data_IF_581162159073
#
_entry.id   IF_581162159073
#
_cell.length_a   1.000
_cell.length_b   1.000
_cell.length_c   1.000
_cell.angle_alpha   90.00
_cell.angle_beta   90.00
_cell.angle_gamma   90.00
#
_symmetry.space_group_name_H-M   'P 1'
#
loop_
_entity.id
_entity.type
_entity.pdbx_description
1 polymer ?
#
# COMPACT_ATOMS: atom_id res chain seq x y z
N UNK A 1 -24.18 6.34 23.88
CA UNK A 1 -23.60 5.14 23.94
C UNK A 1 -24.48 3.76 23.38
N UNK A 2 -23.78 2.78 22.77
CA UNK A 2 -24.36 2.01 22.04
C UNK A 2 -23.45 0.92 22.63
N UNK A 3 -24.49 -0.01 23.94
CA UNK A 3 -24.05 -1.05 24.44
C UNK A 3 -23.50 -2.28 23.32
N UNK A 4 -25.00 -2.37 22.92
CA UNK A 4 -24.97 -3.34 22.25
C UNK A 4 -23.54 -3.40 20.81
N UNK A 5 -23.46 -2.23 20.12
CA UNK A 5 -22.63 -2.51 19.49
C UNK A 5 -21.17 -2.48 20.52
N UNK A 6 -20.70 -1.84 21.55
CA UNK A 6 -19.99 -2.22 22.34
C UNK A 6 -19.28 -3.66 22.88
N UNK A 7 -20.58 -4.70 23.29
CA UNK A 7 -20.72 -5.82 23.39
C UNK A 7 -20.53 -6.79 21.98
N UNK A 8 -20.60 -5.96 20.58
CA UNK A 8 -20.56 -6.71 19.15
C UNK A 8 -18.94 -7.07 19.15
N UNK A 9 -18.33 -5.37 19.57
CA UNK A 9 -17.02 -5.28 19.12
C UNK A 9 -16.58 -6.12 19.94
N UNK A 10 -16.54 -5.92 21.33
CA UNK A 10 -15.90 -7.11 21.88
C UNK A 10 -15.53 -8.44 22.22
N UNK A 11 -16.78 -9.39 21.31
CA UNK A 11 -16.96 -10.44 21.06
C UNK A 11 -16.00 -10.56 19.73
N UNK A 12 -16.06 -9.65 18.36
CA UNK A 12 -14.97 -9.79 17.62
C UNK A 12 -13.55 -9.70 18.05
N UNK A 13 -13.25 -9.05 19.11
CA UNK A 13 -12.12 -8.47 19.59
C UNK A 13 -11.37 -9.74 19.89
N UNK A 14 -12.24 -10.62 21.11
CA UNK A 14 -12.21 -11.72 21.72
C UNK A 14 -11.72 -12.99 20.89
N UNK A 15 -12.79 -13.13 19.76
CA UNK A 15 -12.58 -14.38 18.56
C UNK A 15 -11.07 -14.33 17.71
N UNK A 16 -10.73 -12.89 17.25
CA UNK A 16 -9.01 -12.57 16.90
C UNK A 16 -7.97 -12.13 17.90
N UNK A 17 -8.42 -12.19 19.22
CA UNK A 17 -7.47 -12.17 19.93
C UNK A 17 -6.46 -10.87 19.89
N UNK A 18 -7.75 -9.69 19.94
CA UNK A 18 -7.31 -8.55 19.50
C UNK A 18 -7.93 -7.90 20.77
N UNK A 19 -7.00 -6.74 21.76
CA UNK A 19 -7.63 -5.70 22.79
C UNK A 19 -8.47 -4.51 21.87
N UNK A 20 -9.83 -4.50 22.79
CA UNK A 20 -11.28 -3.21 22.93
C UNK A 20 -10.72 -2.35 23.72
N UNK A 21 -10.19 -1.48 23.63
CA UNK A 21 -10.45 -0.32 24.28
C UNK A 21 -11.46 0.41 24.33
N UNK A 22 -12.49 0.29 25.57
CA UNK A 22 -13.70 1.20 25.50
C UNK A 22 -13.35 2.29 26.50
N UNK A 23 -13.32 3.63 26.01
CA UNK A 23 -13.08 4.88 26.98
C UNK A 23 -14.13 4.71 28.05
N UNK A 24 -13.98 6.05 29.71
CA UNK A 24 -15.06 5.73 30.27
C UNK A 24 -16.43 6.18 29.58
N UNK A 25 -17.48 6.06 30.21
CA UNK A 25 -18.89 6.24 29.74
C UNK A 25 -18.75 7.98 29.51
N UNK A 26 -18.77 8.75 30.13
CA UNK A 26 -18.39 10.41 30.22
C UNK A 26 -17.68 11.03 28.86
N UNK A 27 -16.84 9.92 28.56
CA UNK A 27 -16.29 10.08 27.40
C UNK A 27 -16.70 9.44 26.05
N UNK A 28 -17.95 9.29 25.65
CA UNK A 28 -18.24 8.44 24.46
C UNK A 28 -20.01 9.68 24.24
N UNK A 29 -19.68 10.40 24.79
CA UNK A 29 -21.14 11.32 23.82
C UNK A 29 -20.36 12.73 23.65
N UNK A 30 -21.33 13.86 22.77
CA UNK A 30 -20.63 14.56 21.87
C UNK A 30 -20.01 15.60 23.27
N UNK A 31 -18.92 15.99 23.36
CA UNK A 31 -17.87 16.28 24.22
C UNK A 31 -17.68 17.36 23.85
N UNK A 32 -17.98 18.62 24.40
CA UNK A 32 -17.34 20.08 23.85
C UNK A 32 -16.04 20.32 24.78
N UNK A 33 -15.36 19.24 25.89
CA UNK A 33 -14.49 19.17 26.39
C UNK A 33 -13.50 19.08 25.61
N UNK A 34 -13.80 18.06 24.47
CA UNK A 34 -12.86 17.07 23.66
C UNK A 34 -12.00 18.50 22.75
N UNK A 35 -13.15 19.18 22.24
CA UNK A 35 -13.09 20.27 21.40
C UNK A 35 -12.71 21.65 21.65
N UNK A 36 -13.05 21.93 23.09
CA UNK A 36 -12.17 22.66 23.93
C UNK A 36 -10.75 22.35 23.68
N UNK A 37 -10.27 20.93 24.19
CA UNK A 37 -9.27 20.68 24.78
C UNK A 37 -8.13 20.51 22.92
N UNK A 38 -9.08 20.46 21.94
CA UNK A 38 -8.57 20.64 20.77
C UNK A 38 -7.79 21.93 20.06
N UNK A 39 -9.31 22.92 20.76
CA UNK A 39 -9.02 24.52 20.42
C UNK A 39 -7.86 25.31 20.99
N UNK A 40 -7.89 24.64 22.65
CA UNK A 40 -6.35 25.28 22.99
C UNK A 40 -5.19 24.28 22.51
N UNK A 41 -5.31 23.51 22.07
CA UNK A 41 -3.82 22.92 21.73
C UNK A 41 -3.48 23.81 20.57
N UNK A 42 -4.76 23.99 19.32
CA UNK A 42 -3.94 24.52 18.06
C UNK A 42 -3.95 26.29 18.73
N UNK A 43 -4.40 26.88 19.37
CA UNK A 43 -4.43 28.03 19.70
C UNK A 43 -2.94 28.13 20.56
N UNK A 44 -2.35 27.46 21.50
CA UNK A 44 -0.68 27.07 21.36
C UNK A 44 0.05 27.60 20.56
N UNK A 45 -0.53 27.23 19.62
CA UNK A 45 0.32 26.95 18.48
C UNK A 45 0.21 27.99 17.13
N UNK A 46 -0.23 28.75 17.41
CA UNK A 46 -0.89 29.87 16.88
C UNK A 46 -1.65 29.60 15.51
N UNK A 47 -2.23 28.22 15.78
CA UNK A 47 -3.67 27.87 14.59
C UNK A 47 -5.14 28.37 14.95
N UNK A 48 -5.32 29.89 14.70
CA UNK A 48 -6.22 30.30 15.24
C UNK A 48 -6.80 31.42 13.83
N UNK A 49 -8.06 31.14 13.42
CA UNK A 49 -8.66 32.13 12.34
C UNK A 49 -9.12 33.02 12.94
N UNK A 50 -9.36 34.06 12.38
CA UNK A 50 -9.53 35.61 12.48
C UNK A 50 -10.70 35.41 12.37
N UNK A 51 -11.98 36.29 12.75
CA UNK A 51 -13.28 36.61 12.78
C UNK A 51 -13.79 36.63 11.85
N UNK A 52 -13.95 37.40 10.83
CA UNK A 52 -13.89 37.57 9.45
C UNK A 52 -13.61 36.76 8.68
N UNK A 53 -13.10 35.43 8.97
CA UNK A 53 -12.46 34.52 7.87
C UNK A 53 -13.26 32.91 8.47
N UNK A 54 -13.96 33.20 9.88
CA UNK A 54 -14.98 32.15 10.18
C UNK A 54 -16.11 31.99 9.96
N UNK A 55 -16.19 30.89 8.80
CA UNK A 55 -17.13 30.80 7.97
C UNK A 55 -17.44 29.48 8.15
N UNK A 56 -18.56 28.30 8.02
CA UNK A 56 -19.36 27.30 8.01
C UNK A 56 -18.70 26.68 6.80
N UNK A 57 -18.00 25.93 6.95
CA UNK A 57 -17.93 25.30 5.82
C UNK A 57 -18.56 23.47 5.74
N UNK A 58 -20.13 23.93 5.42
CA UNK A 58 -20.60 22.88 5.21
C UNK A 58 -19.91 21.42 4.83
N UNK A 59 -19.49 21.30 4.23
CA UNK A 59 -18.19 20.26 3.75
C UNK A 59 -16.92 19.64 3.83
N UNK A 60 -17.19 20.64 5.14
CA UNK A 60 -15.38 20.36 5.89
C UNK A 60 -15.37 18.97 6.86
N UNK A 61 -14.46 18.41 6.20
CA UNK A 61 -13.99 16.64 6.74
C UNK A 61 -13.39 16.74 7.64
N UNK A 62 -13.12 15.76 9.01
CA UNK A 62 -12.47 15.27 9.98
C UNK A 62 -11.17 15.12 9.28
N UNK A 63 -11.26 14.34 8.16
CA UNK A 63 -9.71 13.99 7.56
C UNK A 63 -8.94 15.26 7.05
N UNK A 64 -9.47 16.66 6.74
CA UNK A 64 -9.01 17.75 6.24
C UNK A 64 -8.30 18.76 6.91
N UNK A 65 -8.50 18.45 8.78
CA UNK A 65 -8.00 19.43 9.41
C UNK A 65 -6.11 19.03 9.39
N UNK A 66 -5.47 19.95 9.13
CA UNK A 66 -3.96 19.91 9.47
C UNK A 66 -4.00 20.23 11.04
N UNK A 67 -2.67 19.38 11.51
CA UNK A 67 -2.19 18.86 12.80
C UNK A 67 -1.69 19.37 12.96
N UNK A 68 -1.21 20.39 13.32
CA UNK A 68 -0.95 21.87 13.53
C UNK A 68 0.34 21.97 14.87
N UNK A 69 -0.46 21.55 15.65
CA UNK A 69 0.17 20.92 17.08
C UNK A 69 1.07 20.44 17.37
N UNK A 70 1.06 19.13 16.11
CA UNK A 70 2.94 18.77 16.39
C UNK A 70 3.73 18.85 15.82
N UNK A 71 4.43 18.97 16.79
CA UNK A 71 5.67 19.40 16.32
C UNK A 71 6.24 18.84 14.80
N UNK A 72 6.44 19.72 14.27
CA UNK A 72 7.02 18.62 12.77
C UNK A 72 7.93 18.42 12.80
N UNK A 73 8.42 16.68 13.28
CA UNK A 73 8.77 15.83 13.12
C UNK A 73 7.99 15.58 11.72
N UNK A 74 8.57 16.67 10.87
CA UNK A 74 7.96 16.40 9.45
C UNK A 74 8.27 14.89 9.21
N UNK A 75 7.31 14.11 7.95
CA UNK A 75 7.91 12.37 7.63
C UNK A 75 9.03 12.62 7.39
N UNK A 76 10.33 11.90 8.30
CA UNK A 76 11.83 11.83 8.33
C UNK A 76 11.92 12.09 7.06
N UNK A 77 12.07 13.20 6.34
CA UNK A 77 12.89 12.94 5.13
C UNK A 77 13.88 12.72 4.74
N UNK A 78 14.65 11.68 3.99
CA UNK A 78 15.77 11.00 3.93
C UNK A 78 17.01 12.15 4.28
N UNK A 79 17.32 12.09 5.63
CA UNK A 79 18.21 12.77 6.15
C UNK A 79 20.19 12.58 5.99
N UNK A 80 19.97 12.63 4.16
CA UNK A 80 21.46 11.99 3.45
C UNK A 80 21.07 11.73 2.42
N UNK A 81 21.98 11.51 1.53
CA UNK A 81 22.17 11.60 0.49
C UNK A 81 21.08 10.73 -0.06
N UNK A 82 19.92 10.93 -0.27
CA UNK A 82 19.07 10.23 -1.05
C UNK A 82 18.95 9.71 -2.80
N UNK A 83 19.28 9.26 -3.60
CA UNK A 83 18.85 9.17 -4.55
C UNK A 83 17.52 9.08 -5.04
N UNK A 84 17.45 10.33 -5.97
CA UNK A 84 15.67 10.55 -6.78
C UNK A 84 16.22 9.87 -8.18
N UNK A 85 15.11 9.09 -8.04
CA UNK A 85 14.15 8.52 -8.84
C UNK A 85 12.95 9.01 -9.45
N UNK A 86 12.66 9.82 -10.90
CA UNK A 86 11.26 10.24 -11.62
C UNK A 86 10.91 9.20 -12.44
N UNK A 87 9.85 8.78 -11.64
CA UNK A 87 8.64 8.17 -12.16
C UNK A 87 7.30 8.96 -13.04
N UNK A 88 6.66 7.73 -13.92
CA UNK A 88 5.76 8.74 -14.89
C UNK A 88 4.71 9.23 -13.74
N UNK A 89 4.55 8.79 -12.54
CA UNK A 89 3.39 9.34 -11.63
C UNK A 89 4.44 10.28 -10.45
N UNK A 90 5.23 9.55 -10.16
CA UNK A 90 5.41 10.45 -8.62
C UNK A 90 6.89 10.57 -8.95
N UNK A 91 7.60 10.97 -7.82
CA UNK A 91 8.78 10.99 -7.52
C UNK A 91 9.09 10.32 -6.56
N UNK A 92 10.56 9.31 -6.30
CA UNK A 92 10.81 8.50 -5.02
C UNK A 92 12.34 8.87 -4.62
N UNK A 93 12.57 9.42 -3.42
CA UNK A 93 13.65 9.42 -2.95
C UNK A 93 14.09 8.44 -2.28
N UNK A 94 14.91 7.90 -1.98
CA UNK A 94 14.95 6.79 -1.68
C UNK A 94 16.41 6.69 -1.03
N UNK A 95 16.12 6.63 0.11
CA UNK A 95 17.27 6.96 1.77
C UNK A 95 17.74 5.90 2.25
N UNK A 96 18.84 5.46 2.99
CA UNK A 96 19.48 4.28 3.64
C UNK A 96 17.76 3.67 4.31
N UNK A 97 17.60 3.75 4.69
CA UNK A 97 16.13 3.28 5.19
C UNK A 97 14.72 3.51 5.07
N UNK A 98 14.59 4.69 4.78
CA UNK A 98 13.34 5.27 4.37
C UNK A 98 13.30 5.34 2.48
N UNK A 99 12.27 5.13 2.37
CA UNK A 99 11.55 5.54 0.99
C UNK A 99 10.83 7.00 1.09
N UNK A 100 10.95 7.50 0.08
CA UNK A 100 9.94 8.50 0.41
C UNK A 100 8.99 9.17 -0.92
N UNK A 101 7.87 9.05 -1.20
CA UNK A 101 7.11 8.93 -2.47
C UNK A 101 6.39 9.80 -2.61
N UNK A 102 6.64 10.73 -3.43
CA UNK A 102 5.85 12.29 -3.84
C UNK A 102 5.22 12.56 -4.75
N UNK A 103 3.65 12.10 -4.71
CA UNK A 103 2.90 12.79 -6.09
C UNK A 103 2.83 14.07 -6.98
N UNK A 104 3.34 14.81 -7.65
CA UNK A 104 3.57 15.44 -7.90
C UNK A 104 2.51 16.23 -8.87
N UNK A 105 2.27 17.43 -8.45
CA UNK A 105 0.71 18.08 -9.37
C UNK A 105 1.01 17.71 -10.90
N UNK A 106 0.21 17.99 -11.93
CA UNK A 106 -0.05 17.31 -13.40
C UNK A 106 -0.45 19.12 -13.74
N UNK A 107 0.58 20.18 -14.40
CA UNK A 107 -0.19 20.81 -15.19
C UNK A 107 -1.14 20.78 -15.98
N UNK A 108 -1.19 19.34 -16.71
CA UNK A 108 -2.35 19.39 -17.65
C UNK A 108 -4.00 18.91 -17.18
N UNK A 109 -3.72 18.70 -15.64
CA UNK A 109 -5.37 18.14 -15.27
C UNK A 109 -5.77 19.97 -14.65
N UNK A 110 -6.89 19.96 -14.49
CA UNK A 110 -7.61 20.67 -13.27
C UNK A 110 -7.19 20.47 -12.46
N UNK A 111 -6.55 21.80 -11.58
CA UNK A 111 -6.13 21.70 -10.14
C UNK A 111 -6.73 21.22 -9.11
N UNK A 112 -8.17 21.34 -9.25
CA UNK A 112 -9.24 20.28 -8.03
C UNK A 112 -9.26 18.87 -8.54
N UNK A 113 -9.00 18.85 -9.93
CA UNK A 113 -9.42 17.21 -10.16
C UNK A 113 -8.18 16.82 -9.70
N UNK A 114 -6.99 17.34 -10.07
CA UNK A 114 -5.86 16.67 -9.67
C UNK A 114 -5.27 16.62 -8.29
N UNK A 115 -5.72 17.33 -7.04
CA UNK A 115 -5.62 17.02 -5.77
C UNK A 115 -6.43 16.40 -5.30
N UNK A 116 -7.31 16.27 -6.05
CA UNK A 116 -8.78 15.01 -5.34
C UNK A 116 -7.90 13.65 -5.77
N UNK A 117 -7.29 13.57 -6.82
CA UNK A 117 -6.91 12.24 -7.57
C UNK A 117 -5.58 12.04 -6.70
N UNK A 118 -4.89 12.85 -6.92
CA UNK A 118 -3.35 12.61 -5.86
C UNK A 118 -3.70 11.95 -4.17
N UNK A 119 -4.91 12.80 -3.62
CA UNK A 119 -5.77 12.69 -2.54
C UNK A 119 -5.73 10.90 -1.98
N UNK A 120 -6.75 10.43 -3.07
CA UNK A 120 -7.04 9.13 -3.20
C UNK A 120 -6.36 7.93 -3.42
N UNK A 121 -5.02 8.40 -4.59
CA UNK A 121 -4.38 7.33 -4.76
C UNK A 121 -3.25 7.19 -4.00
N UNK A 122 -2.82 8.50 -2.83
CA UNK A 122 -2.23 8.06 -1.97
C UNK A 122 -2.44 7.40 -0.46
N UNK A 123 -3.87 7.72 0.12
CA UNK A 123 -4.54 6.95 0.62
C UNK A 123 -4.59 5.52 0.32
N UNK A 124 -5.34 5.38 -1.15
CA UNK A 124 -5.79 3.81 -1.30
C UNK A 124 -4.22 3.14 -1.22
N UNK A 125 -2.93 3.51 -1.98
CA UNK A 125 -1.45 3.06 -1.92
C UNK A 125 -1.00 2.60 -0.64
N UNK A 126 -1.20 3.30 0.02
CA UNK A 126 -1.08 3.26 1.46
C UNK A 126 -1.81 2.18 2.07
N UNK A 127 -3.22 1.97 2.58
CA UNK A 127 -4.14 1.22 2.64
C UNK A 127 -3.90 -0.18 1.86
N UNK A 128 -3.85 -0.36 0.94
CA UNK A 128 -3.12 -1.18 0.16
C UNK A 128 -2.50 -2.07 0.54
N UNK A 129 -1.13 -1.28 0.45
CA UNK A 129 0.34 -2.19 0.84
C UNK A 129 0.02 -2.46 2.86
N UNK A 130 -0.79 -1.85 3.28
CA UNK A 130 -0.80 -2.53 4.60
C UNK A 130 -2.03 -3.52 4.70
N UNK A 131 -3.05 -3.39 4.08
CA UNK A 131 -3.68 -4.67 4.17
C UNK A 131 -3.26 -6.01 3.85
N UNK A 132 -2.53 -5.67 2.19
CA UNK A 132 -1.67 -6.94 2.27
C UNK A 132 -0.77 -7.47 2.60
N UNK A 133 -0.26 -6.74 3.57
CA UNK A 133 0.91 -7.33 4.88
C UNK A 133 -0.01 -7.98 5.91
N UNK A 134 -1.10 -7.53 6.19
CA UNK A 134 -2.03 -8.20 7.02
C UNK A 134 -2.09 -9.65 6.51
N UNK A 135 -2.74 -10.05 5.43
CA UNK A 135 -2.74 -11.12 4.62
C UNK A 135 -1.68 -11.58 4.54
N UNK A 136 0.14 -11.35 4.89
CA UNK A 136 1.17 -12.38 5.36
C UNK A 136 1.66 -12.35 3.72
N UNK A 137 1.52 -10.90 2.99
CA UNK A 137 2.29 -10.78 1.61
C UNK A 137 3.00 -9.83 1.95
N UNK A 138 4.78 -9.88 1.87
CA UNK A 138 5.62 -8.93 2.12
C UNK A 138 5.72 -7.37 1.37
N UNK A 139 5.22 -6.55 2.28
CA UNK A 139 5.26 -5.18 1.58
C UNK A 139 6.17 -4.09 2.92
N UNK A 140 6.51 -2.93 2.55
CA UNK A 140 6.88 -1.76 2.96
C UNK A 140 6.51 -1.12 4.19
N UNK A 141 6.59 -1.03 4.96
CA UNK A 141 5.72 -0.57 6.35
C UNK A 141 5.70 0.72 6.03
N UNK A 142 5.21 1.10 6.42
CA UNK A 142 4.60 2.89 6.45
C UNK A 142 4.60 3.29 7.14
N UNK A 143 5.55 4.53 7.28
CA UNK A 143 5.61 5.25 8.58
C UNK A 143 4.65 6.83 8.54
N UNK A 144 4.66 7.30 7.22
CA UNK A 144 3.60 8.61 7.11
C UNK A 144 3.38 8.15 5.83
N UNK A 145 2.01 9.32 5.91
CA UNK A 145 1.14 9.38 4.53
C UNK A 145 0.84 10.57 4.91
N UNK A 146 0.74 11.87 4.32
CA UNK A 146 -0.21 12.97 3.58
C UNK A 146 -0.58 13.19 2.85
N UNK A 147 -1.81 12.48 2.26
CA UNK A 147 -2.58 12.38 1.35
C UNK A 147 -2.89 14.09 0.68
N UNK A 148 -2.96 15.17 1.00
CA UNK A 148 -2.74 16.68 0.80
C UNK A 148 -1.82 16.99 0.00
N UNK A 149 -0.72 16.86 0.46
CA UNK A 149 0.68 16.88 0.17
C UNK A 149 0.97 15.63 -1.51
N UNK A 150 0.61 14.62 -1.12
CA UNK A 150 0.40 13.17 -1.99
C UNK A 150 1.63 12.31 -1.38
N UNK A 151 2.15 12.67 -0.26
CA UNK A 151 3.40 11.96 0.12
C UNK A 151 3.23 10.83 0.92
N UNK A 152 4.25 9.86 0.72
CA UNK A 152 3.97 8.59 1.33
C UNK A 152 5.68 8.04 1.71
N UNK A 153 5.40 8.21 2.82
CA UNK A 153 6.85 8.18 3.79
C UNK A 153 6.97 6.22 4.07
N UNK A 154 7.90 5.14 3.51
CA UNK A 154 8.01 3.68 3.41
C UNK A 154 9.46 3.45 4.26
N UNK A 155 9.16 1.96 4.98
CA UNK A 155 10.08 1.22 4.95
C UNK A 155 10.92 1.27 3.40
N UNK A 156 12.19 0.84 3.45
CA UNK A 156 13.61 0.98 2.52
C UNK A 156 13.41 -0.69 2.66
N UNK A 157 12.82 -1.84 1.73
CA UNK A 157 12.71 -2.69 1.60
C UNK A 157 13.50 -3.13 0.31
N UNK A 158 14.59 -4.13 0.75
CA UNK A 158 15.22 -5.30 -0.47
C UNK A 158 16.22 -4.26 -1.25
N UNK A 159 17.57 -4.57 -1.71
CA UNK A 159 18.54 -4.26 -2.12
C UNK A 159 18.70 -3.99 -3.15
N UNK A 160 17.61 -5.00 -4.28
CA UNK A 160 17.51 -5.01 -5.92
C UNK A 160 15.91 -5.31 -6.04
N UNK A 161 16.04 -4.87 -7.36
CA UNK A 161 14.75 -5.21 -8.14
C UNK A 161 15.23 -6.53 -8.83
N UNK A 162 13.91 -7.30 -8.82
CA UNK A 162 13.89 -8.62 -9.05
C UNK A 162 14.26 -9.10 -10.74
N UNK A 163 14.72 -7.96 -11.82
CA UNK A 163 14.80 -8.03 -12.74
C UNK A 163 16.54 -8.54 -12.43
N UNK A 164 16.99 -8.00 -11.32
CA UNK A 164 18.37 -8.15 -12.05
C UNK A 164 19.21 -8.82 -11.20
N UNK A 165 17.92 -9.89 -10.45
CA UNK A 165 18.43 -11.29 -9.63
C UNK A 165 17.29 -12.42 -9.91
N UNK A 166 16.50 -12.86 -11.24
CA UNK A 166 15.87 -13.34 -11.61
C UNK A 166 16.18 -14.64 -11.18
N UNK A 167 15.20 -15.87 -10.20
CA UNK A 167 15.66 -17.04 -10.67
C UNK A 167 14.15 -17.86 -10.05
N UNK A 168 14.19 -18.71 -10.43
CA UNK A 168 12.94 -19.46 -10.46
C UNK A 168 12.46 -19.34 -8.91
N UNK A 169 13.06 -19.21 -7.66
CA UNK A 169 12.80 -19.70 -6.59
C UNK A 169 11.84 -18.14 -6.25
N UNK A 170 12.70 -17.24 -6.25
CA UNK A 170 11.82 -15.42 -6.18
C UNK A 170 10.62 -15.51 -7.00
N UNK A 171 10.85 -16.12 -8.18
CA UNK A 171 9.47 -15.89 -8.87
C UNK A 171 8.55 -17.04 -8.55
N UNK A 172 8.73 -18.10 -8.02
CA UNK A 172 7.34 -18.88 -7.46
C UNK A 172 7.08 -18.04 -5.91
N UNK A 173 7.79 -17.34 -5.28
CA UNK A 173 7.49 -16.40 -4.10
C UNK A 173 6.75 -15.08 -4.73
N UNK A 174 7.14 -14.89 -5.74
CA UNK A 174 5.90 -13.73 -6.18
C UNK A 174 4.49 -13.84 -6.34
N UNK A 175 4.87 -15.66 -7.11
CA UNK A 175 3.63 -16.07 -7.46
C UNK A 175 2.49 -16.24 -6.30
N UNK A 176 3.26 -16.86 -5.13
CA UNK A 176 2.43 -17.17 -4.10
C UNK A 176 2.26 -16.02 -3.43
N UNK A 177 2.56 -14.69 -3.50
CA UNK A 177 1.86 -13.38 -2.55
C UNK A 177 0.91 -12.63 -3.72
N UNK A 178 0.72 -13.28 -4.70
CA UNK A 178 -0.15 -12.77 -5.62
C UNK A 178 -1.16 -13.56 -5.96
N UNK A 179 -1.09 -14.63 -5.07
CA UNK A 179 -2.17 -15.81 -5.06
C UNK A 179 -2.86 -15.66 -3.17
N UNK A 180 -1.65 -14.82 -2.71
CA UNK A 180 -2.20 -14.65 -1.19
C UNK A 180 -2.97 -12.96 -1.24
N UNK A 181 -2.54 -12.20 -2.00
CA UNK A 181 -3.31 -11.01 -2.59
C UNK A 181 -4.50 -11.03 -3.11
N UNK A 182 -4.85 -11.82 -3.96
CA UNK A 182 -5.85 -12.41 -5.17
C UNK A 182 -6.96 -12.68 -3.78
N UNK A 183 -6.42 -14.05 -2.95
CA UNK A 183 -7.10 -14.75 -2.02
C UNK A 183 -7.35 -13.53 -1.47
N UNK A 184 -7.63 -12.70 -0.84
CA UNK A 184 -7.79 -11.21 0.29
C UNK A 184 -8.63 -10.25 -0.71
N UNK A 185 -8.86 -10.65 -2.10
CA UNK A 185 -9.88 -9.72 -2.99
C UNK A 185 -9.16 -8.46 -3.35
N UNK A 186 -7.77 -8.66 -3.60
CA UNK A 186 -6.93 -7.42 -3.88
C UNK A 186 -6.30 -7.24 -5.13
N UNK A 187 -6.06 -6.58 -6.15
CA UNK A 187 -5.06 -6.69 -7.25
C UNK A 187 -3.78 -5.36 -6.79
N UNK A 188 -2.71 -6.16 -7.42
CA UNK A 188 -1.16 -4.78 -7.58
C UNK A 188 -1.97 -4.10 -8.52
N UNK A 189 -1.91 -4.13 -9.89
CA UNK A 189 -2.24 -3.64 -10.88
C UNK A 189 -1.46 -3.71 -11.53
N UNK A 190 0.53 -3.69 -11.28
CA UNK A 190 1.43 -3.23 -12.13
C UNK A 190 2.56 -4.49 -11.74
N UNK A 191 2.30 -5.51 -11.55
CA UNK A 191 3.43 -6.68 -10.55
C UNK A 191 4.60 -7.24 -11.52
N UNK A 192 5.07 -5.98 -11.93
CA UNK A 192 6.52 -6.22 -12.68
C UNK A 192 7.55 -6.74 -11.82
N UNK A 193 8.83 -7.17 -12.90
CA UNK A 193 10.22 -7.17 -12.02
C UNK A 193 10.61 -5.89 -11.34
N UNK A 194 10.30 -4.81 -12.00
CA UNK A 194 10.68 -3.41 -11.40
C UNK A 194 10.00 -3.32 -9.72
N UNK A 195 8.86 -4.19 -9.70
CA UNK A 195 7.59 -3.63 -8.76
C UNK A 195 7.96 -4.62 -7.70
N UNK A 196 9.12 -5.51 -7.70
CA UNK A 196 9.34 -6.57 -6.63
C UNK A 196 10.51 -6.20 -6.36
N UNK A 197 10.94 -6.34 -4.89
CA UNK A 197 12.24 -5.75 -4.59
C UNK A 197 12.75 -7.18 -3.68
N UNK A 198 14.22 -7.51 -3.66
CA UNK A 198 14.62 -8.44 -3.05
C UNK A 198 15.60 -8.38 -2.40
N UNK A 199 15.52 -8.92 -0.92
CA UNK A 199 16.81 -8.28 0.16
C UNK A 199 18.10 -9.11 -0.58
N UNK A 200 19.02 -9.11 0.41
CA UNK A 200 20.41 -9.45 -0.19
C UNK A 200 20.76 -11.00 0.41
N UNK A 201 21.30 -11.74 0.24
CA UNK A 201 21.04 -13.46 1.11
C UNK A 201 22.13 -12.75 2.21
N UNK A 202 22.36 -11.72 2.80
CA UNK A 202 23.33 -11.90 4.03
C UNK A 202 22.54 -12.45 5.58
N UNK A 203 23.26 -13.32 6.28
CA UNK A 203 23.18 -13.80 6.79
C UNK A 203 22.73 -13.46 8.30
N UNK A 204 21.41 -13.39 8.67
CA UNK A 204 20.43 -13.07 9.90
C UNK A 204 20.78 -11.62 10.69
N UNK A 205 19.47 -10.38 10.21
CA UNK A 205 19.71 -9.99 10.77
C UNK A 205 18.91 -8.46 11.22
N UNK A 206 17.65 -8.56 10.02
CA UNK A 206 16.57 -7.95 9.77
C UNK A 206 15.48 -8.68 10.74
N UNK A 207 14.80 -7.79 10.73
CA UNK A 207 13.21 -7.94 11.74
C UNK A 207 12.38 -8.50 10.90
N UNK A 208 11.60 -9.55 10.89
CA UNK A 208 10.34 -10.28 10.44
C UNK A 208 11.31 -11.38 8.63
N UNK A 209 12.24 -12.53 9.49
CA UNK A 209 11.81 -13.54 8.82
C UNK A 209 10.80 -14.34 8.67
N UNK A 210 9.82 -14.49 7.49
CA UNK A 210 8.88 -15.39 7.20
C UNK A 210 9.30 -16.45 7.09
N UNK A 211 8.58 -17.53 7.75
CA UNK A 211 9.19 -18.73 7.35
C UNK A 211 9.27 -19.14 6.21
N UNK A 212 10.62 -19.84 5.69
CA UNK A 212 11.15 -20.31 4.36
C UNK A 212 10.63 -19.69 3.42
N UNK A 213 11.08 -18.54 2.74
CA UNK A 213 10.83 -17.93 1.58
C UNK A 213 11.66 -16.91 1.45
N UNK A 214 12.25 -16.91 0.05
CA UNK A 214 12.95 -16.00 -0.39
C UNK A 214 12.75 -14.35 0.41
N UNK A 215 13.42 -13.71 0.41
CA UNK A 215 13.17 -12.59 1.04
C UNK A 215 12.72 -11.05 0.34
N UNK A 216 11.17 -11.85 -0.49
CA UNK A 216 10.50 -11.07 -1.76
C UNK A 216 9.54 -10.01 -1.30
N UNK A 217 9.66 -8.73 -1.72
CA UNK A 217 8.62 -7.78 -1.57
C UNK A 217 7.94 -7.18 -2.61
N UNK A 218 6.72 -7.27 -2.41
CA UNK A 218 5.74 -6.46 -3.06
C UNK A 218 6.02 -4.77 -3.13
N UNK A 219 6.30 -3.85 -3.75
CA UNK A 219 5.71 -2.90 -4.06
C UNK A 219 5.42 -1.74 -4.84
N UNK A 220 4.98 -0.71 -4.85
CA UNK A 220 4.07 0.11 -5.61
C UNK A 220 2.97 -0.29 -5.92
N UNK A 221 1.73 -0.23 -5.51
CA UNK A 221 0.32 -0.80 -4.64
C UNK A 221 -0.68 0.78 -5.60
N UNK A 222 0.17 1.07 -6.62
CA UNK A 222 -0.17 2.51 -6.79
C UNK A 222 -1.50 2.17 -8.36
N UNK A 223 -1.59 1.32 -8.93
CA UNK A 223 -3.03 0.89 -9.62
C UNK A 223 -3.50 -0.43 -9.23
N UNK A 224 -3.04 -0.76 -7.81
CA UNK A 224 -3.83 -1.81 -7.27
C UNK A 224 -5.14 -0.98 -6.87
N UNK A 225 -6.61 -2.11 -6.50
CA UNK A 225 -7.48 -1.97 -5.95
C UNK A 225 -8.23 -3.43 -5.44
N UNK A 226 -9.59 -3.27 -4.86
CA UNK A 226 -10.01 -4.35 -5.12
C UNK A 226 -11.12 -4.73 -5.64
N UNK A 227 -11.56 -5.79 -5.68
CA UNK A 227 -11.94 -6.65 -7.41
C UNK A 227 -12.07 -8.39 -6.28
N UNK A 228 -13.07 -8.79 -6.84
CA UNK A 228 -13.34 -10.39 -6.28
C UNK A 228 -13.21 -11.00 -8.04
N UNK A 229 -12.91 -10.84 -9.24
CA UNK A 229 -12.87 -10.77 -10.66
C UNK A 229 -11.43 -11.54 -11.07
N UNK A 230 -12.35 -12.61 -11.35
CA UNK A 230 -10.97 -13.74 -11.74
C UNK A 230 -10.29 -13.02 -13.05
N UNK A 231 -10.46 -12.61 -13.68
CA UNK A 231 -10.19 -11.23 -14.78
C UNK A 231 -9.15 -10.31 -14.51
N UNK A 232 -9.43 -9.76 -13.22
CA UNK A 232 -8.79 -8.95 -12.93
C UNK A 232 -7.26 -9.68 -12.13
N UNK A 233 -7.58 -10.98 -11.39
CA UNK A 233 -6.37 -11.36 -10.87
C UNK A 233 -5.90 -12.27 -12.33
N UNK A 234 -6.29 -12.76 -13.31
CA UNK A 234 -5.77 -13.37 -14.47
C UNK A 234 -4.35 -12.13 -14.91
N UNK A 235 -4.86 -10.45 -14.98
CA UNK A 235 -4.10 -9.63 -15.79
C UNK A 235 -3.07 -9.40 -14.56
N UNK A 236 -2.88 -9.75 -13.73
CA UNK A 236 -2.31 -9.19 -12.54
C UNK A 236 -0.53 -10.28 -12.94
N UNK A 237 -1.53 -11.68 -12.97
CA UNK A 237 -0.58 -12.71 -13.60
C UNK A 237 0.21 -12.84 -14.87
N UNK A 238 -0.99 -12.14 -15.86
CA UNK A 238 -0.36 -11.77 -16.79
C UNK A 238 0.94 -10.69 -17.37
N UNK A 239 0.47 -9.59 -16.17
CA UNK A 239 1.82 -8.50 -16.36
C UNK A 239 2.57 -8.95 -15.60
N UNK A 240 3.23 -10.09 -14.80
CA UNK A 240 4.52 -10.31 -14.69
C UNK A 240 5.00 -11.40 -15.63
N UNK A 241 3.94 -12.01 -16.14
CA UNK A 241 4.23 -12.76 -17.40
C UNK A 241 5.11 -12.10 -18.42
N UNK A 242 4.12 -10.91 -18.55
CA UNK A 242 4.59 -9.79 -19.87
C UNK A 242 6.31 -9.74 -19.17
N UNK A 243 6.03 -8.95 -17.90
CA UNK A 243 7.65 -8.67 -17.17
C UNK A 243 8.69 -10.00 -17.17
N UNK A 244 8.49 -10.80 -16.94
CA UNK A 244 9.24 -12.18 -17.31
C UNK A 244 10.09 -11.82 -18.69
N UNK A 245 8.83 -11.69 -19.78
CA UNK A 245 9.61 -12.33 -20.98
C UNK A 245 10.10 -10.98 -22.16
N UNK A 246 9.92 -9.94 -20.82
CA UNK A 246 10.81 -8.94 -21.20
C UNK A 246 12.51 -8.81 -20.51
N UNK A 247 12.28 -9.47 -19.59
CA UNK A 247 13.40 -9.33 -18.63
C UNK A 247 14.86 -10.73 -18.39
N UNK A 248 13.66 -12.00 -18.98
CA UNK A 248 14.03 -12.88 -18.14
C UNK A 248 15.14 -13.53 -19.77
N UNK A 249 16.11 -14.71 -19.25
CA UNK A 249 16.71 -15.61 -20.29
C UNK A 249 15.89 -16.73 -20.84
N UNK A 250 15.17 -17.48 -20.04
CA UNK A 250 14.69 -18.33 -20.06
C UNK A 250 12.93 -18.42 -19.68
N UNK A 251 12.33 -17.55 -19.99
CA UNK A 251 10.96 -16.84 -19.67
C UNK A 251 9.98 -17.75 -19.34
N UNK A 252 9.76 -18.81 -20.09
CA UNK A 252 8.62 -19.28 -20.58
C UNK A 252 9.31 -20.89 -19.44
N UNK A 253 10.21 -21.00 -18.65
CA UNK A 253 9.99 -22.13 -17.48
C UNK A 253 10.11 -21.13 -16.33
N UNK A 254 10.39 -20.00 -15.96
CA UNK A 254 9.74 -18.98 -14.91
C UNK A 254 8.32 -18.76 -14.89
N UNK A 255 7.82 -18.21 -16.16
CA UNK A 255 6.25 -18.81 -16.09
C UNK A 255 5.50 -19.88 -15.93
N UNK A 256 6.20 -20.86 -16.44
CA UNK A 256 5.54 -21.69 -16.15
C UNK A 256 5.82 -22.26 -14.46
N UNK A 257 6.87 -21.82 -13.40
CA UNK A 257 6.95 -21.93 -12.44
C UNK A 257 6.11 -20.95 -11.18
N UNK A 258 5.48 -19.50 -11.86
CA UNK A 258 5.29 -18.99 -11.32
C UNK A 258 3.53 -19.63 -11.60
N UNK A 259 3.35 -20.05 -12.70
CA UNK A 259 1.96 -20.49 -12.44
C UNK A 259 1.77 -21.91 -11.62
N UNK A 260 2.52 -22.80 -11.56
CA UNK A 260 2.69 -23.59 -10.60
C UNK A 260 2.57 -23.57 -9.50
N UNK A 261 3.17 -22.42 -9.07
CA UNK A 261 3.15 -21.63 -7.55
C UNK A 261 1.90 -21.23 -6.86
N UNK A 262 1.23 -20.61 -7.95
CA UNK A 262 0.15 -20.07 -7.97
C UNK A 262 -1.24 -20.88 -7.83
N UNK A 263 -1.24 -21.68 -8.75
CA UNK A 263 -1.99 -22.23 -8.19
C UNK A 263 -1.96 -23.54 -7.37
N UNK A 264 -0.71 -23.92 -7.12
CA UNK A 264 -0.82 -24.64 -5.36
C UNK A 264 -1.20 -23.68 -4.08
N UNK A 265 -1.11 -22.35 -4.33
CA UNK A 265 -1.53 -21.55 -3.12
C UNK A 265 -2.97 -21.12 -3.23
N UNK A 266 -3.24 -20.72 -4.30
CA UNK A 266 -4.81 -20.11 -4.37
C UNK A 266 -6.37 -21.37 -4.62
N UNK A 267 -6.93 -21.36 -3.87
CA UNK A 267 -8.07 -22.19 -3.61
C UNK A 267 -8.86 -21.61 -5.51
N UNK A 268 -8.99 -20.84 -5.43
CA UNK A 268 -8.93 -20.29 -7.20
C UNK A 268 -8.24 -20.09 -8.31
N UNK A 269 -6.91 -20.82 -8.35
CA UNK A 269 -5.55 -21.24 -9.12
C UNK A 269 -6.04 -21.05 -10.57
N UNK A 270 -7.02 -22.49 -10.53
CA UNK A 270 -6.55 -23.28 -11.94
C UNK A 270 -8.07 -21.62 -12.84
N UNK A 271 -8.96 -21.54 -12.38
CA UNK A 271 -9.86 -20.63 -12.32
C UNK A 271 -9.61 -19.59 -13.31
N UNK A 272 -8.01 -19.02 -12.33
CA UNK A 272 -7.48 -17.31 -12.66
C UNK A 272 -6.68 -18.00 -13.39
N UNK A 273 -5.87 -19.25 -13.92
CA UNK A 273 -4.88 -19.26 -15.14
C UNK A 273 -6.00 -19.71 -16.41
N UNK A 274 -7.21 -20.51 -16.40
CA UNK A 274 -7.82 -20.82 -17.35
C UNK A 274 -8.61 -19.16 -17.73
N UNK A 275 -8.69 -18.12 -17.20
CA UNK A 275 -8.84 -16.88 -17.89
C UNK A 275 -7.63 -16.43 -18.38
N UNK A 276 -6.58 -16.45 -17.76
CA UNK A 276 -5.04 -16.00 -18.31
C UNK A 276 -4.49 -16.85 -19.60
N UNK A 277 -5.46 -17.79 -19.40
CA UNK A 277 -4.74 -18.34 -21.34
C UNK A 277 -6.08 -17.94 -22.11
N UNK A 278 -7.16 -17.57 -21.98
CA UNK A 278 -8.41 -17.13 -22.74
C UNK A 278 -8.02 -15.66 -23.30
N UNK A 279 -6.95 -14.65 -22.29
CA UNK A 279 -6.54 -12.83 -21.96
C UNK A 279 -5.98 -13.37 -23.53
N UNK A 280 -4.68 -14.23 -23.38
CA UNK A 280 -3.59 -14.38 -24.15
C UNK A 280 -3.89 -14.84 -25.45
N UNK A 281 -5.25 -15.56 -25.48
CA UNK A 281 -6.04 -15.85 -26.70
C UNK A 281 -5.99 -14.80 -28.06
N UNK A 282 -6.95 -14.05 -26.93
CA UNK A 282 -7.70 -12.86 -27.40
C UNK A 282 -6.45 -11.40 -28.05
N UNK A 283 -5.30 -11.66 -27.33
CA UNK A 283 -4.39 -11.16 -28.02
C UNK A 283 -3.62 -11.13 -29.22
N UNK A 284 -3.42 -12.84 -29.47
CA UNK A 284 -2.98 -13.49 -30.94
C UNK A 284 -3.53 -13.06 -32.10
N UNK A 285 -4.74 -12.68 -32.19
CA UNK A 285 -5.73 -11.98 -33.25
C UNK A 285 -5.84 -10.78 -33.48
N UNK A 286 -5.13 -9.93 -32.92
CA UNK A 286 -5.13 -8.49 -33.67
C UNK A 286 -3.49 -8.10 -34.89
#
# INVERSE_FOLDING_TARGET
QNRRLQGMLESMCDQRGADLFVPEDRFLRDNAGMIAVLGATMARVGDTLPIPDSRIDADFRPDEVAVTWREKEGPRRTGGEATRVQGAEATVDIGESVVEKDRSPRAYRHPDLDARLRRRRTREEARLLHEARGEGVPTPVIHDVDPREGALVMERVGDAELRSVLDEERVRAVAEHLARLHGAGMVHGDPTTRNVRVAADEGAGGSAATDGGADVFLVDFGLGYHTGHEEDHAMDVHVLAQSLAGTADDPERLQAAAEAAYRATSDRGEAVLDRLRAVEGRGRYQ
#
